data_IF_080502974000
#
_entry.id   IF_080502974000
#
_cell.length_a   1.000
_cell.length_b   1.000
_cell.length_c   1.000
_cell.angle_alpha   90.00
_cell.angle_beta   90.00
_cell.angle_gamma   90.00
#
_symmetry.space_group_name_H-M   'P 1'
#
loop_
_entity.id
_entity.type
_entity.pdbx_description
1 polymer ?
#
# COMPACT_ATOMS: atom_id res chain seq x y z
N UNK A 1 11.59 -14.09 19.28
CA UNK A 1 11.29 -14.24 17.65
C UNK A 1 11.34 -12.47 17.28
N UNK A 2 11.97 -12.90 16.59
CA UNK A 2 12.01 -12.15 14.99
C UNK A 2 10.82 -11.20 14.99
N UNK A 3 10.19 -10.33 15.55
CA UNK A 3 8.82 -9.55 14.68
C UNK A 3 9.26 -9.45 13.41
N UNK A 4 7.76 -9.64 12.39
CA UNK A 4 8.31 -9.28 10.88
C UNK A 4 7.99 -7.98 10.53
N UNK A 5 8.55 -7.59 9.60
CA UNK A 5 8.42 -6.80 9.08
C UNK A 5 8.37 -6.26 7.92
N UNK A 6 7.61 -4.80 7.90
CA UNK A 6 7.09 -4.29 6.12
C UNK A 6 7.56 -5.04 5.01
N UNK A 7 8.92 -5.08 4.79
CA UNK A 7 9.32 -5.65 3.41
C UNK A 7 9.46 -7.07 3.44
N UNK A 8 9.66 -8.18 4.42
CA UNK A 8 9.29 -9.07 4.48
C UNK A 8 7.94 -9.62 4.22
N UNK A 9 6.28 -8.78 4.68
CA UNK A 9 5.50 -9.03 4.53
C UNK A 9 4.90 -8.78 3.14
N UNK A 10 5.76 -7.68 2.44
CA UNK A 10 6.05 -6.94 0.94
C UNK A 10 6.41 -8.89 -0.05
N UNK A 11 7.45 -8.94 0.58
CA UNK A 11 7.65 -10.41 -0.29
C UNK A 11 7.05 -11.15 -0.24
N UNK A 12 6.19 -11.91 0.79
CA UNK A 12 5.32 -13.21 1.01
C UNK A 12 4.13 -12.57 0.25
N UNK A 13 3.26 -11.55 0.61
CA UNK A 13 2.12 -11.39 -0.60
C UNK A 13 2.45 -10.81 -2.16
N UNK A 14 3.16 -10.08 -2.54
CA UNK A 14 3.68 -10.01 -4.01
C UNK A 14 3.24 -10.97 -5.07
N UNK A 15 3.84 -12.27 -4.83
CA UNK A 15 3.50 -13.67 -5.74
C UNK A 15 2.23 -13.56 -5.25
N UNK A 16 1.60 -13.97 -4.42
CA UNK A 16 0.04 -14.29 -4.03
C UNK A 16 -0.71 -13.36 -4.68
N UNK A 17 -0.57 -11.97 -4.78
CA UNK A 17 -1.50 -10.45 -5.18
C UNK A 17 -1.09 -10.79 -6.86
N UNK A 18 0.46 -11.49 -7.97
CA UNK A 18 0.19 -10.84 -8.87
C UNK A 18 -0.65 -11.90 -9.43
N UNK A 19 -0.41 -13.45 -8.56
CA UNK A 19 -1.07 -14.60 -9.62
C UNK A 19 -2.64 -14.27 -9.60
N UNK A 20 -3.59 -13.67 -8.32
CA UNK A 20 -4.51 -12.86 -8.35
C UNK A 20 -4.84 -12.05 -8.84
N UNK A 21 -4.27 -11.22 -9.69
CA UNK A 21 -4.54 -10.18 -10.61
C UNK A 21 -4.33 -10.82 -11.79
N UNK A 22 -3.61 -11.96 -12.43
CA UNK A 22 -3.19 -12.67 -13.50
C UNK A 22 -4.91 -13.24 -13.72
N UNK A 23 -5.40 -14.04 -12.23
CA UNK A 23 -6.90 -14.60 -12.35
C UNK A 23 -7.84 -14.04 -12.42
N UNK A 24 -7.77 -12.48 -12.04
CA UNK A 24 -9.41 -11.58 -12.10
C UNK A 24 -9.41 -10.82 -13.75
N UNK A 25 -8.05 -10.47 -13.94
CA UNK A 25 -8.18 -10.01 -15.37
C UNK A 25 -7.85 -11.12 -16.02
N UNK A 26 -8.20 -12.23 -15.84
CA UNK A 26 -8.13 -13.52 -17.18
C UNK A 26 -6.43 -13.24 -18.31
N UNK A 27 -5.90 -11.90 -17.33
CA UNK A 27 -4.40 -11.91 -18.46
C UNK A 27 -3.45 -12.27 -17.22
N UNK A 28 -1.90 -12.36 -18.32
CA UNK A 28 -0.76 -12.39 -17.93
C UNK A 28 -0.05 -10.99 -17.58
N UNK A 29 0.22 -11.11 -16.63
CA UNK A 29 1.28 -10.09 -15.92
C UNK A 29 2.97 -10.21 -16.44
N UNK A 30 3.02 -9.47 -17.72
CA UNK A 30 4.57 -10.23 -18.85
C UNK A 30 6.03 -9.20 -18.12
N UNK A 31 5.53 -8.14 -16.99
CA UNK A 31 6.76 -7.24 -16.61
C UNK A 31 6.02 -6.38 -15.59
N UNK A 32 6.73 -6.12 -14.72
CA UNK A 32 6.90 -4.92 -13.28
C UNK A 32 8.15 -4.04 -13.27
N UNK A 33 7.02 -2.86 -13.20
CA UNK A 33 8.37 -1.98 -13.15
C UNK A 33 8.14 -1.45 -11.72
N UNK A 34 9.13 -0.66 -11.30
CA UNK A 34 9.17 -0.09 -9.67
C UNK A 34 10.78 0.99 -9.84
N UNK A 35 10.26 1.74 -9.90
CA UNK A 35 11.63 3.24 -9.36
C UNK A 35 12.22 2.39 -8.44
N UNK A 36 13.86 2.79 -9.20
CA UNK A 36 15.17 2.54 -8.25
C UNK A 36 15.23 3.64 -7.20
N UNK A 37 15.02 3.46 -6.06
CA UNK A 37 15.64 3.93 -4.92
C UNK A 37 16.84 4.83 -4.88
N UNK A 38 17.86 4.56 -5.75
CA UNK A 38 19.50 5.04 -5.36
C UNK A 38 19.71 5.95 -7.08
N UNK A 39 18.73 5.88 -7.77
CA UNK A 39 19.32 5.91 -9.05
C UNK A 39 17.94 6.30 -9.94
N UNK A 40 17.83 7.69 -10.80
CA UNK A 40 17.05 7.81 -11.82
C UNK A 40 16.43 6.76 -12.37
N UNK A 41 16.35 6.06 -12.37
CA UNK A 41 15.88 4.17 -13.43
C UNK A 41 14.80 3.69 -12.88
N UNK A 42 14.70 2.79 -13.95
CA UNK A 42 13.17 2.22 -13.35
C UNK A 42 13.81 0.90 -13.44
N UNK A 43 13.90 -0.22 -12.32
CA UNK A 43 13.68 -1.94 -12.42
C UNK A 43 12.33 -2.40 -13.20
N UNK A 44 12.68 -2.92 -14.29
CA UNK A 44 11.62 -3.96 -15.12
C UNK A 44 12.01 -5.33 -14.33
N UNK A 45 11.64 -5.93 -13.53
CA UNK A 45 11.39 -7.59 -13.69
C UNK A 45 10.57 -8.32 -14.72
N UNK A 46 10.83 -8.90 -15.44
CA UNK A 46 10.16 -10.26 -15.93
C UNK A 46 10.33 -11.27 -15.40
N UNK A 47 9.32 -12.17 -16.04
CA UNK A 47 9.37 -13.37 -15.65
C UNK A 47 10.38 -14.55 -15.42
N UNK A 48 11.91 -14.00 -16.31
CA UNK A 48 13.26 -14.50 -15.89
C UNK A 48 13.83 -13.50 -15.06
N UNK A 49 13.69 -12.97 -14.10
CA UNK A 49 14.45 -12.18 -12.87
C UNK A 49 15.06 -11.64 -13.67
N UNK A 50 15.31 -10.82 -14.63
CA UNK A 50 16.39 -10.08 -15.09
C UNK A 50 16.52 -8.40 -14.81
N UNK A 51 16.93 -8.11 -14.00
CA UNK A 51 17.14 -6.56 -13.33
C UNK A 51 17.68 -5.75 -14.41
N UNK A 52 16.98 -5.51 -15.11
CA UNK A 52 17.23 -3.88 -16.24
C UNK A 52 17.16 -2.73 -15.83
N UNK A 53 18.39 -2.15 -15.18
CA UNK A 53 18.12 -0.51 -15.46
C UNK A 53 17.65 0.19 -16.46
N UNK A 54 16.60 0.56 -16.70
CA UNK A 54 16.18 1.58 -17.74
C UNK A 54 16.40 3.00 -17.08
N UNK A 55 16.79 4.05 -18.07
CA UNK A 55 16.47 5.32 -18.04
C UNK A 55 15.20 5.61 -18.10
N UNK A 56 15.08 6.90 -17.75
CA UNK A 56 13.78 7.11 -17.29
C UNK A 56 13.42 8.05 -18.86
N UNK A 57 13.82 8.10 -19.51
CA UNK A 57 13.81 8.67 -20.65
C UNK A 57 13.13 7.71 -21.63
N UNK A 58 14.29 6.39 -21.60
CA UNK A 58 14.48 5.01 -22.45
C UNK A 58 13.11 4.39 -21.90
N UNK A 59 12.79 4.27 -20.82
CA UNK A 59 11.38 3.64 -20.06
C UNK A 59 10.01 4.88 -21.26
N UNK A 60 9.83 5.80 -20.64
CA UNK A 60 8.85 6.38 -21.71
C UNK A 60 8.94 6.11 -23.15
N UNK A 61 10.46 5.80 -23.96
CA UNK A 61 9.78 5.87 -25.01
C UNK A 61 9.53 4.03 -25.13
N UNK A 62 10.20 2.93 -24.13
CA UNK A 62 9.76 2.16 -24.15
C UNK A 62 8.59 1.15 -24.30
N UNK A 63 7.74 2.48 -23.20
CA UNK A 63 6.38 2.46 -22.85
C UNK A 63 5.30 2.89 -24.32
N UNK A 64 5.76 3.75 -25.16
CA UNK A 64 5.11 4.28 -25.77
C UNK A 64 5.42 3.35 -27.26
N UNK A 65 7.02 2.91 -27.31
CA UNK A 65 6.98 1.67 -28.59
C UNK A 65 6.05 0.56 -28.46
N UNK A 66 5.57 0.21 -27.40
CA UNK A 66 5.67 -1.53 -26.92
C UNK A 66 3.53 -0.99 -27.50
N UNK A 67 3.35 -0.38 -28.64
CA UNK A 67 1.71 -0.35 -29.17
C UNK A 67 0.42 -0.23 -27.93
N UNK A 68 -0.63 0.62 -28.98
CA UNK A 68 -1.64 1.20 -28.39
C UNK A 68 -2.32 -0.18 -27.92
N UNK A 69 -1.80 -1.30 -28.14
CA UNK A 69 -2.72 -3.03 -27.08
C UNK A 69 -1.74 -3.09 -25.84
N UNK A 70 -1.07 -2.24 -25.67
CA UNK A 70 -0.41 -2.77 -24.35
C UNK A 70 -1.23 -1.90 -22.95
N UNK A 71 -1.25 -2.53 -22.14
CA UNK A 71 -2.02 -2.19 -21.00
C UNK A 71 -1.42 -1.76 -19.40
N UNK A 72 -1.87 -0.38 -18.96
CA UNK A 72 -0.91 -0.80 -17.52
C UNK A 72 -1.88 -1.17 -16.24
N UNK A 73 -1.48 -1.46 -14.92
CA UNK A 73 -2.05 -0.89 -14.02
C UNK A 73 -1.14 -0.18 -13.18
N UNK A 74 -0.92 0.93 -12.57
CA UNK A 74 -0.16 1.37 -11.23
C UNK A 74 -0.66 1.50 -9.85
N UNK A 75 -0.38 1.45 -9.17
CA UNK A 75 -0.18 1.57 -7.66
C UNK A 75 0.76 2.01 -6.32
N UNK A 76 0.55 2.62 -5.50
CA UNK A 76 1.34 2.46 -4.55
C UNK A 76 0.81 1.68 -3.26
N UNK A 77 1.68 0.82 -2.42
CA UNK A 77 0.81 -0.13 -1.74
C UNK A 77 2.30 0.37 -0.50
N UNK A 78 1.63 0.85 0.46
CA UNK A 78 2.17 0.83 2.39
C UNK A 78 1.96 -0.64 2.55
N UNK A 79 2.56 -1.15 2.76
CA UNK A 79 2.54 -2.65 4.07
C UNK A 79 2.83 -1.93 5.30
N UNK A 80 1.83 -2.58 6.29
CA UNK A 80 1.91 -2.64 7.66
C UNK A 80 1.90 -3.49 8.82
N UNK A 81 2.61 -3.40 9.70
CA UNK A 81 2.18 -4.07 10.55
C UNK A 81 1.06 -4.00 11.68
N UNK A 82 0.31 -4.81 11.84
CA UNK A 82 -1.29 -5.14 12.23
C UNK A 82 -0.79 -6.07 13.54
N UNK A 83 -1.44 -5.14 15.04
CA UNK A 83 -1.45 -5.82 16.11
C UNK A 83 -2.62 -6.02 16.68
N UNK A 84 -2.73 -7.24 17.22
CA UNK A 84 -4.11 -7.64 17.65
C UNK A 84 -4.13 -7.61 19.08
N UNK A 85 -5.05 -6.72 19.49
CA UNK A 85 -4.96 -6.23 21.25
C UNK A 85 -6.52 -6.70 21.64
N UNK A 86 -6.52 -6.51 23.09
CA UNK A 86 -7.91 -6.60 23.61
C UNK A 86 -7.99 -5.33 24.51
N UNK A 87 -9.34 -4.39 24.29
CA UNK A 87 -9.83 -3.65 24.77
C UNK A 87 -9.95 -3.87 26.75
N UNK A 88 -8.96 -2.79 27.32
CA UNK A 88 -9.16 -2.35 28.20
C UNK A 88 -9.39 -1.48 29.17
N UNK A 89 -10.61 -1.12 29.79
CA UNK A 89 -10.89 0.64 30.27
C UNK A 89 -10.46 1.35 31.19
N UNK A 90 -9.45 0.38 32.40
CA UNK A 90 -8.75 0.96 33.35
C UNK A 90 -7.36 1.55 33.21
N UNK A 91 -7.16 2.27 31.92
CA UNK A 91 -5.87 2.88 31.60
C UNK A 91 -6.82 3.95 30.88
N UNK A 92 -6.59 5.14 31.67
CA UNK A 92 -6.72 6.68 31.25
C UNK A 92 -5.88 6.82 29.77
N UNK A 93 -6.11 6.30 28.56
CA UNK A 93 -5.18 6.73 27.28
C UNK A 93 -6.57 7.65 26.59
N UNK A 94 -6.36 8.72 26.88
CA UNK A 94 -7.69 9.60 26.94
C UNK A 94 -7.91 9.58 25.14
N UNK A 95 -7.55 9.03 24.18
CA UNK A 95 -7.99 9.16 22.69
C UNK A 95 -7.53 7.93 21.84
N UNK A 96 -7.38 7.13 22.32
CA UNK A 96 -6.67 5.78 21.54
C UNK A 96 -7.43 4.90 21.21
N UNK A 97 -8.87 4.83 21.61
CA UNK A 97 -10.16 3.63 21.04
C UNK A 97 -11.22 4.44 21.55
N UNK A 98 -11.87 4.00 20.37
CA UNK A 98 -13.50 5.04 19.76
C UNK A 98 -14.31 4.36 21.44
N UNK A 99 -15.35 5.78 21.87
CA UNK A 99 -15.89 5.57 22.47
C UNK A 99 -16.63 4.10 22.92
N UNK A 100 -17.17 3.67 21.48
CA UNK A 100 -18.13 2.56 21.17
C UNK A 100 -17.34 0.62 21.79
N UNK A 101 -16.19 1.00 21.70
CA UNK A 101 -15.80 -0.29 21.74
C UNK A 101 -15.68 -0.72 23.44
N UNK A 102 -16.68 -1.88 24.13
CA UNK A 102 -16.75 -3.06 25.26
C UNK A 102 -15.71 -3.36 25.60
N UNK A 103 -15.24 -3.47 27.41
CA UNK A 103 -13.95 -4.03 27.70
C UNK A 103 -14.09 -5.49 27.67
N UNK A 104 -12.78 -5.83 27.01
CA UNK A 104 -13.06 -7.17 26.70
C UNK A 104 -12.57 -7.79 25.40
N UNK A 105 -13.13 -6.65 24.69
CA UNK A 105 -13.30 -6.60 23.12
C UNK A 105 -12.33 -6.93 22.50
N UNK A 106 -12.06 -7.67 21.37
CA UNK A 106 -10.82 -7.72 20.28
C UNK A 106 -10.54 -6.05 19.31
N UNK A 107 -9.25 -5.83 19.12
CA UNK A 107 -9.31 -5.15 18.21
C UNK A 107 -8.08 -5.28 17.84
N UNK A 108 -7.91 -4.64 16.33
CA UNK A 108 -6.32 -4.75 15.63
C UNK A 108 -6.14 -3.31 15.33
N UNK A 109 -4.80 -2.82 15.42
CA UNK A 109 -4.29 -1.77 15.80
C UNK A 109 -2.96 -1.48 14.66
N UNK A 110 -2.45 -0.65 13.45
CA UNK A 110 -1.53 -0.54 12.93
C UNK A 110 -1.03 0.90 13.53
N UNK A 111 0.34 0.90 14.01
CA UNK A 111 0.84 2.31 13.65
C UNK A 111 1.58 3.28 12.62
N UNK A 112 0.76 4.11 12.79
CA UNK A 112 1.60 5.20 10.90
C UNK A 112 2.44 5.69 11.81
N UNK A 113 3.32 6.03 10.69
CA UNK A 113 4.67 6.96 10.68
C UNK A 113 4.10 8.56 10.29
N UNK A 114 3.77 9.14 11.38
CA UNK A 114 3.75 10.58 11.20
C UNK A 114 4.42 11.64 11.49
N UNK A 115 5.45 11.41 11.99
CA UNK A 115 6.67 11.81 12.56
C UNK A 115 7.21 12.52 11.29
N UNK A 116 6.75 13.86 11.32
CA UNK A 116 7.81 14.53 10.01
C UNK A 116 9.35 14.17 10.28
N UNK A 117 10.02 13.82 9.30
CA UNK A 117 11.26 13.90 8.98
C UNK A 117 12.09 15.55 10.06
N UNK A 118 12.95 15.25 10.58
CA UNK A 118 13.50 15.81 10.93
C UNK A 118 13.91 17.07 9.88
N UNK A 119 13.97 16.74 8.87
CA UNK A 119 14.27 17.56 7.37
C UNK A 119 13.06 17.87 6.75
N UNK A 120 12.19 17.10 6.92
CA UNK A 120 11.35 17.29 5.61
C UNK A 120 9.89 17.72 5.83
N UNK A 121 9.67 18.09 7.26
CA UNK A 121 8.11 18.73 7.51
C UNK A 121 6.90 18.09 7.40
N UNK A 122 6.99 17.04 6.77
CA UNK A 122 5.85 16.29 5.89
C UNK A 122 6.03 14.70 6.42
N UNK A 123 5.19 14.64 6.45
CA UNK A 123 5.04 12.58 7.01
C UNK A 123 4.88 11.79 5.88
N UNK A 124 5.38 10.55 6.08
CA UNK A 124 4.96 9.57 5.00
C UNK A 124 3.55 9.57 5.17
N UNK A 125 2.88 9.45 5.88
CA UNK A 125 1.60 9.68 5.62
C UNK A 125 0.63 10.27 5.05
N UNK A 126 0.95 11.70 5.30
CA UNK A 126 0.83 12.98 4.39
C UNK A 126 1.05 13.21 2.85
N UNK A 127 2.47 12.25 2.55
CA UNK A 127 2.70 12.09 1.22
C UNK A 127 1.83 11.06 0.38
N UNK A 128 1.48 10.37 1.11
CA UNK A 128 0.10 9.09 0.75
C UNK A 128 -0.82 9.64 0.31
N UNK A 129 -1.52 10.50 1.08
CA UNK A 129 -3.07 10.98 1.59
C UNK A 129 -2.83 11.98 0.47
N UNK A 130 -1.84 12.81 0.15
CA UNK A 130 -1.92 14.29 -1.17
C UNK A 130 -1.52 13.32 -2.12
N UNK A 131 -0.94 12.31 -2.26
CA UNK A 131 -0.69 11.30 -3.82
C UNK A 131 -2.27 10.67 -4.59
N UNK A 132 -2.84 10.07 -3.13
CA UNK A 132 -4.03 9.45 -3.43
C UNK A 132 -5.05 10.20 -3.98
N UNK A 133 -5.11 11.86 -3.29
CA UNK A 133 -6.39 13.17 -3.14
C UNK A 133 -5.66 13.74 -4.17
N UNK A 134 -4.74 13.82 -5.61
CA UNK A 134 -3.92 14.54 -6.91
C UNK A 134 -4.03 13.94 -7.55
N UNK A 135 -3.72 12.77 -7.45
CA UNK A 135 -3.73 11.31 -8.48
C UNK A 135 -4.89 10.37 -8.48
N UNK A 136 -6.04 10.80 -9.01
CA UNK A 136 -7.55 9.76 -8.96
C UNK A 136 -7.03 8.62 -9.79
N UNK A 137 -6.25 8.40 -10.66
CA UNK A 137 -5.83 7.11 -11.66
C UNK A 137 -5.11 6.02 -10.99
N UNK A 138 -3.94 6.92 -9.82
CA UNK A 138 -3.24 6.04 -8.83
C UNK A 138 -3.85 5.40 -7.97
N UNK A 139 -3.77 4.17 -7.59
CA UNK A 139 -4.40 3.43 -6.43
C UNK A 139 -3.17 3.92 -5.05
N UNK A 140 -3.75 4.56 -4.02
CA UNK A 140 -2.45 4.45 -3.11
C UNK A 140 -3.32 4.13 -1.63
N UNK A 141 -2.69 2.72 -1.11
CA UNK A 141 -3.45 2.28 0.07
C UNK A 141 -2.20 2.00 0.96
N UNK A 142 -2.94 1.66 2.15
CA UNK A 142 -1.89 1.16 2.97
C UNK A 142 -2.61 -0.57 3.20
N UNK A 143 -1.52 -1.51 3.27
CA UNK A 143 -1.76 -2.82 2.82
C UNK A 143 -1.60 -3.74 3.94
N UNK A 144 -2.77 -4.27 4.85
CA UNK A 144 -2.76 -4.61 6.58
C UNK A 144 -2.65 -6.22 6.54
N UNK A 145 -1.84 -6.61 6.32
CA UNK A 145 -2.10 -8.57 6.50
C UNK A 145 -2.60 -8.53 8.17
N UNK A 146 -3.16 -9.44 8.26
CA UNK A 146 -4.41 -9.72 9.56
C UNK A 146 -3.57 -10.91 9.81
N UNK A 147 -2.02 -11.34 10.40
CA UNK A 147 -1.15 -12.23 10.46
C UNK A 147 -0.90 -11.80 11.38
N UNK A 148 -0.58 -13.08 12.64
CA UNK A 148 -0.03 -12.49 13.91
C UNK A 148 1.20 -13.34 14.49
N UNK A 149 1.09 -14.41 13.78
CA UNK A 149 2.52 -15.27 14.03
C UNK A 149 3.02 -15.62 12.56
N UNK A 150 4.17 -16.05 12.82
CA UNK A 150 4.75 -17.26 11.52
C UNK A 150 3.71 -18.73 11.66
N UNK A 151 3.28 -18.98 12.27
CA UNK A 151 2.63 -19.99 12.26
C UNK A 151 1.15 -19.62 11.12
N UNK A 152 0.56 -18.78 11.02
CA UNK A 152 -0.15 -17.80 10.17
C UNK A 152 -0.04 -17.81 9.11
N UNK A 153 1.52 -17.54 8.51
CA UNK A 153 2.49 -17.85 7.47
C UNK A 153 2.34 -19.51 6.97
N UNK A 154 3.50 -20.12 7.35
CA UNK A 154 4.08 -21.13 7.27
C UNK A 154 3.45 -22.28 7.70
N UNK A 155 1.92 -22.25 8.11
CA UNK A 155 0.88 -23.62 8.25
C UNK A 155 1.62 -24.81 7.51
N UNK A 156 2.15 -26.00 8.08
CA UNK A 156 2.32 -27.66 7.21
C UNK A 156 1.53 -27.71 6.37
N UNK A 157 -0.14 -27.16 6.82
CA UNK A 157 -0.93 -28.12 6.01
C UNK A 157 -1.06 -27.24 4.47
N UNK A 158 -0.76 -25.72 4.90
CA UNK A 158 -1.31 -24.60 3.75
C UNK A 158 0.02 -25.40 2.29
N UNK A 159 1.29 -25.10 3.02
CA UNK A 159 2.38 -25.48 1.98
C UNK A 159 2.48 -26.57 1.33
N UNK A 160 1.35 -27.15 1.39
CA UNK A 160 1.19 -28.76 0.73
C UNK A 160 0.65 -28.07 -0.71
N UNK A 161 -0.39 -27.18 -0.54
CA UNK A 161 -0.93 -26.57 -2.06
C UNK A 161 -1.10 -24.88 -2.13
N UNK A 162 -0.15 -24.74 -3.12
CA UNK A 162 -0.21 -23.39 -3.61
C UNK A 162 -1.28 -22.98 -3.66
N UNK A 163 -2.14 -23.22 -3.95
CA UNK A 163 -3.75 -21.98 -4.47
C UNK A 163 -4.04 -22.36 -3.25
N UNK A 164 -4.45 -23.04 -2.00
CA UNK A 164 -4.75 -22.76 -0.91
C UNK A 164 -3.72 -21.72 0.14
N UNK A 165 -3.06 -21.79 0.19
CA UNK A 165 -1.71 -21.24 0.41
C UNK A 165 -2.09 -19.80 0.10
N UNK A 166 -2.52 -19.25 -1.38
CA UNK A 166 -2.88 -18.25 -1.76
C UNK A 166 -3.85 -17.53 -1.14
N UNK A 167 -5.04 -18.68 -1.16
CA UNK A 167 -6.11 -18.03 -0.76
C UNK A 167 -6.36 -17.83 0.71
N UNK A 168 -5.72 -18.67 1.42
CA UNK A 168 -5.75 -18.19 3.15
C UNK A 168 -4.69 -16.89 2.94
N UNK A 169 -3.78 -16.60 2.91
CA UNK A 169 -2.69 -15.67 2.57
C UNK A 169 -3.68 -14.43 2.51
N UNK A 170 -3.94 -14.51 1.31
CA UNK A 170 -4.75 -12.91 0.51
C UNK A 170 -5.97 -12.59 1.45
N UNK A 171 -7.24 -13.78 1.65
CA UNK A 171 -8.27 -13.76 2.75
C UNK A 171 -8.30 -13.17 3.97
N UNK A 172 -6.45 -12.88 4.72
CA UNK A 172 -6.11 -12.04 5.72
C UNK A 172 -5.59 -10.34 5.44
N UNK A 173 -5.78 -10.19 3.72
CA UNK A 173 -5.01 -9.24 3.44
C UNK A 173 -6.38 -8.30 3.72
N UNK A 174 -6.46 -6.85 4.20
CA UNK A 174 -7.19 -6.08 4.10
C UNK A 174 -6.68 -4.72 3.73
N UNK A 175 -7.13 -3.80 2.77
CA UNK A 175 -6.68 -2.62 2.62
C UNK A 175 -7.47 -1.65 2.65
N UNK A 176 -6.62 -0.24 3.33
CA UNK A 176 -7.47 0.75 3.95
C UNK A 176 -7.06 1.86 2.29
N UNK A 177 -7.99 2.66 1.79
CA UNK A 177 -7.86 3.70 1.63
C UNK A 177 -7.56 5.05 2.40
N UNK A 178 -6.58 5.44 1.81
CA UNK A 178 -5.24 6.52 2.22
C UNK A 178 -6.75 8.00 2.53
N UNK A 179 -6.96 8.52 1.01
CA UNK A 179 -7.94 9.10 0.94
C UNK A 179 -9.05 9.08 2.20
N UNK A 180 -9.32 8.47 3.02
CA UNK A 180 -10.01 8.00 4.11
C UNK A 180 -9.96 8.55 5.66
N UNK A 181 -8.36 9.45 5.06
CA UNK A 181 -7.55 10.30 6.41
C UNK A 181 -8.21 11.40 6.07
N UNK A 182 -8.57 11.82 7.71
CA UNK A 182 -8.35 13.33 8.08
C UNK A 182 -7.68 14.32 7.25
N UNK A 183 -8.01 15.21 6.77
CA UNK A 183 -7.11 15.92 5.48
C UNK A 183 -5.98 16.83 6.55
N UNK A 184 -4.69 16.45 6.32
CA UNK A 184 -3.28 17.04 7.15
C UNK A 184 -3.62 18.54 6.86
N UNK A 185 -4.27 19.24 5.88
CA UNK A 185 -4.59 21.05 5.95
C UNK A 185 -5.65 21.26 7.15
N UNK A 186 -6.21 20.33 7.71
CA UNK A 186 -7.40 20.81 8.83
C UNK A 186 -7.13 20.32 10.07
N UNK A 187 -6.32 19.20 9.97
CA UNK A 187 -6.22 18.49 11.33
C UNK A 187 -4.49 18.66 11.68
N UNK A 188 -4.19 18.97 13.01
CA UNK A 188 -3.18 19.44 13.64
C UNK A 188 -2.55 17.79 13.50
N UNK A 189 -1.81 17.35 12.67
CA UNK A 189 -1.10 16.00 13.59
C UNK A 189 -0.01 15.97 14.26
N UNK A 190 -0.45 15.81 15.45
CA UNK A 190 0.87 16.20 16.25
C UNK A 190 2.15 15.25 16.23
N UNK A 191 3.04 15.80 15.55
CA UNK A 191 4.31 14.47 15.62
C UNK A 191 4.59 13.94 16.94
N UNK A 192 4.02 14.39 18.05
CA UNK A 192 4.14 13.48 19.28
C UNK A 192 3.52 12.86 19.79
N UNK A 193 2.01 12.84 18.71
CA UNK A 193 0.75 12.12 19.44
C UNK A 193 1.41 10.41 18.40
N UNK A 194 0.93 9.23 19.07
CA UNK A 194 1.05 7.87 18.66
C UNK A 194 -0.28 7.80 17.53
N UNK A 195 0.25 8.73 16.27
CA UNK A 195 -1.11 7.56 15.00
C UNK A 195 -1.59 6.62 14.73
N UNK A 196 -2.41 5.97 14.91
CA UNK A 196 -2.59 4.77 14.34
C UNK A 196 -4.15 4.81 13.69
N UNK A 197 -4.22 3.56 12.71
CA UNK A 197 -5.70 2.73 12.28
C UNK A 197 -6.00 1.91 13.42
N UNK A 198 -6.99 1.60 13.50
CA UNK A 198 -7.71 0.63 14.17
C UNK A 198 -9.01 -0.02 13.57
N UNK A 199 -9.31 -1.24 13.93
CA UNK A 199 -10.28 -2.25 13.12
C UNK A 199 -10.88 -2.81 14.79
N UNK A 200 -12.43 -2.60 14.62
CA UNK A 200 -13.20 -3.57 15.53
C UNK A 200 -12.59 -5.12 14.87
N UNK A 201 -12.53 -6.15 15.55
CA UNK A 201 -12.91 -7.43 14.78
C UNK A 201 -13.90 -7.87 13.97
N UNK A 202 -15.26 -6.87 14.67
CA UNK A 202 -16.70 -7.54 14.30
C UNK A 202 -16.93 -6.65 12.73
N UNK A 203 -16.06 -5.38 12.79
CA UNK A 203 -16.57 -4.58 11.64
C UNK A 203 -14.86 -4.25 10.59
N UNK A 204 -14.23 -5.30 10.04
CA UNK A 204 -13.38 -5.21 9.19
C UNK A 204 -13.46 -4.01 8.37
N UNK A 205 -14.68 -3.89 7.85
CA UNK A 205 -14.96 -2.77 6.62
C UNK A 205 -14.84 -1.52 7.08
N UNK A 206 -15.08 -1.17 8.68
CA UNK A 206 -14.41 0.11 9.01
C UNK A 206 -13.41 0.52 9.41
N UNK A 207 -12.69 1.52 9.79
CA UNK A 207 -11.68 1.77 10.39
C UNK A 207 -12.07 2.59 11.20
N UNK A 208 -11.16 3.32 12.50
CA UNK A 208 -11.17 4.44 13.23
C UNK A 208 -9.15 5.15 12.48
N UNK A 209 -9.35 6.40 12.12
CA UNK A 209 -8.13 6.83 11.88
C UNK A 209 -7.57 7.70 13.66
N UNK A 210 -6.89 7.53 14.51
CA UNK A 210 -6.84 7.58 15.67
C UNK A 210 -5.65 8.93 15.62
N UNK A 211 -5.42 10.06 14.70
CA UNK A 211 -5.06 10.47 14.26
C UNK A 211 -5.45 12.08 15.10
N UNK A 212 -6.83 11.57 14.31
CA UNK A 212 -8.31 12.69 14.82
C UNK A 212 -9.17 11.69 14.64
N UNK A 213 -9.93 11.63 15.69
CA UNK A 213 -11.01 10.29 15.42
C UNK A 213 -12.42 10.38 14.39
N UNK A 214 -11.55 9.95 13.11
CA UNK A 214 -12.45 10.12 12.34
C UNK A 214 -12.73 8.38 11.74
N UNK A 215 -13.78 8.28 11.20
CA UNK A 215 -14.29 7.02 10.33
C UNK A 215 -13.75 6.65 8.78
N UNK A 216 -12.78 5.76 8.52
CA UNK A 216 -12.64 5.58 7.70
C UNK A 216 -13.18 4.02 7.05
N UNK A 217 -12.70 3.79 5.74
CA UNK A 217 -13.10 2.45 4.88
C UNK A 217 -11.72 1.72 4.98
N UNK A 218 -12.23 0.00 5.23
CA UNK A 218 -11.49 -0.50 4.63
C UNK A 218 -12.16 -1.49 4.09
N UNK A 219 -11.15 -2.29 3.05
CA UNK A 219 -12.06 -3.55 1.91
C UNK A 219 -11.31 -5.02 1.95
N UNK A 220 -11.64 -6.10 1.68
CA UNK A 220 -11.03 -7.15 1.71
C UNK A 220 -9.91 -6.90 0.37
N UNK A 221 -8.93 -7.70 0.10
CA UNK A 221 -8.06 -7.84 -1.02
C UNK A 221 -8.65 -7.87 -2.26
N UNK A 222 -9.62 -9.02 -2.47
CA UNK A 222 -10.51 -9.65 -3.69
C UNK A 222 -11.33 -8.42 -3.79
N UNK A 223 -12.40 -7.43 -3.15
CA UNK A 223 -13.09 -6.43 -3.63
C UNK A 223 -11.72 -5.29 -4.32
N UNK A 224 -10.91 -5.01 -3.92
CA UNK A 224 -10.09 -4.05 -3.89
C UNK A 224 -9.14 -4.65 -5.41
N UNK A 225 -9.29 -5.34 -6.18
CA UNK A 225 -8.84 -5.81 -7.29
C UNK A 225 -9.55 -6.23 -8.22
N UNK A 226 -10.72 -6.19 -7.93
CA UNK A 226 -12.28 -5.89 -8.83
C UNK A 226 -12.18 -4.73 -8.96
N UNK A 227 -11.84 -3.63 -8.36
CA UNK A 227 -12.37 -2.30 -8.20
C UNK A 227 -10.84 -1.75 -9.13
N UNK A 228 -9.87 -2.50 -9.14
CA UNK A 228 -8.40 -1.89 -9.70
C UNK A 228 -8.36 -2.24 -11.18
N UNK A 229 -8.98 -3.38 -11.35
CA UNK A 229 -9.16 -3.75 -13.00
C UNK A 229 -10.45 -3.08 -14.19
N UNK A 230 -11.05 -2.39 -12.80
CA UNK A 230 -11.27 -1.05 -14.20
C UNK A 230 -10.83 0.48 -14.12
N UNK A 231 -9.47 -0.14 -13.45
CA UNK A 231 -8.00 1.40 -13.77
C UNK A 231 -6.81 1.00 -14.54
N UNK A 232 -7.36 0.53 -15.79
CA UNK A 232 -6.27 -0.05 -16.68
C UNK A 232 -6.21 1.11 -17.55
N UNK A 233 -4.51 1.70 -17.56
CA UNK A 233 -4.32 2.87 -18.40
C UNK A 233 -3.28 2.37 -19.22
N UNK A 234 -3.62 3.18 -20.28
CA UNK A 234 -2.88 3.04 -21.65
C UNK A 234 -1.59 3.78 -21.26
N UNK A 235 -0.71 3.68 -22.04
CA UNK A 235 0.51 4.36 -21.89
C UNK A 235 0.77 5.49 -22.04
N UNK A 236 -0.20 6.30 -22.73
CA UNK A 236 0.19 7.84 -22.38
C UNK A 236 -0.33 8.20 -21.54
N UNK A 237 -1.97 7.76 -20.62
CA UNK A 237 -2.06 8.22 -19.40
C UNK A 237 -1.17 7.54 -18.06
N UNK A 238 -0.47 6.25 -18.70
CA UNK A 238 0.84 5.59 -17.54
C UNK A 238 1.86 7.17 -17.59
N UNK A 239 1.91 7.18 -18.43
CA UNK A 239 3.14 8.25 -18.63
C UNK A 239 2.72 10.11 -18.02
N UNK A 240 1.56 10.43 -18.60
CA UNK A 240 1.56 11.17 -18.24
C UNK A 240 1.25 11.16 -16.16
N UNK A 241 1.01 10.38 -15.49
CA UNK A 241 0.71 10.29 -14.43
C UNK A 241 1.64 10.11 -13.60
N UNK A 242 2.63 9.10 -14.64
CA UNK A 242 3.85 9.33 -13.77
C UNK A 242 4.55 11.12 -13.76
N UNK A 243 4.31 11.58 -15.06
CA UNK A 243 5.00 12.93 -14.90
C UNK A 243 4.66 14.07 -13.95
N UNK A 244 2.97 13.82 -13.88
CA UNK A 244 2.31 14.50 -12.69
C UNK A 244 2.41 13.95 -11.60
N UNK A 245 2.53 12.95 -11.09
CA UNK A 245 3.86 12.61 -9.56
C UNK A 245 4.64 13.59 -9.45
N UNK A 246 5.21 13.25 -10.41
CA UNK A 246 6.74 14.03 -10.20
C UNK A 246 6.98 15.24 -9.95
N UNK A 247 6.16 15.85 -10.60
CA UNK A 247 5.48 18.03 -10.85
C UNK A 247 5.11 17.87 -9.76
N UNK A 248 4.72 16.99 -8.81
CA UNK A 248 4.19 17.56 -7.22
C UNK A 248 5.17 17.16 -6.48
N UNK A 249 6.37 16.88 -7.10
CA UNK A 249 7.51 16.68 -5.85
C UNK A 249 8.01 17.71 -5.51
N UNK A 250 8.59 17.63 -4.18
CA UNK A 250 8.96 19.26 -2.96
C UNK A 250 10.02 19.79 -4.14
N UNK A 251 9.99 20.99 -3.34
CA UNK A 251 11.59 21.75 -3.75
C UNK A 251 12.52 21.14 -3.52
N UNK A 252 12.22 21.12 -2.13
CA UNK A 252 13.10 20.72 -0.55
C UNK A 252 13.69 19.39 -0.85
N UNK A 253 14.98 19.53 -0.99
CA UNK A 253 15.59 18.74 -0.41
C UNK A 253 15.19 17.17 0.17
N UNK A 254 15.00 17.65 1.04
CA UNK A 254 14.54 16.63 2.40
C UNK A 254 13.20 15.93 2.25
N UNK A 255 12.37 16.65 1.66
CA UNK A 255 10.68 16.73 1.12
C UNK A 255 11.21 15.48 -0.31
N UNK A 256 12.05 16.27 -0.73
CA UNK A 256 12.14 15.19 -2.23
C UNK A 256 12.76 13.71 -1.86
N UNK A 257 13.39 13.40 -0.66
CA UNK A 257 13.57 11.95 -0.26
C UNK A 257 12.71 11.28 0.13
N UNK A 258 11.81 11.89 1.25
CA UNK A 258 10.62 11.14 1.84
C UNK A 258 9.67 10.98 0.70
N UNK A 259 9.33 11.67 -0.56
CA UNK A 259 8.67 11.51 -1.60
C UNK A 259 9.43 10.13 -2.47
N UNK A 260 10.55 10.28 -2.55
CA UNK A 260 11.14 9.39 -3.63
C UNK A 260 11.11 8.22 -2.68
N UNK A 261 11.20 7.76 -1.28
CA UNK A 261 11.12 6.53 -0.93
C UNK A 261 9.33 5.81 -0.70
N UNK A 262 8.73 7.07 -0.79
CA UNK A 262 7.25 6.54 -1.07
C UNK A 262 7.16 6.40 -2.63
N UNK A 263 7.66 6.76 -3.92
CA UNK A 263 7.72 6.89 -5.14
C UNK A 263 7.85 6.02 -5.48
N UNK A 264 9.47 4.88 -4.95
CA UNK A 264 9.76 3.62 -4.97
C UNK A 264 9.13 2.59 -4.64
N UNK A 265 7.81 2.50 -4.09
CA UNK A 265 6.88 1.56 -3.68
C UNK A 265 5.70 1.36 -4.94
N UNK A 266 5.78 2.71 -6.02
CA UNK A 266 5.13 2.38 -6.90
C UNK A 266 5.33 1.04 -7.63
N UNK A 267 4.19 0.27 -8.12
CA UNK A 267 4.34 -0.96 -8.66
C UNK A 267 3.66 -0.67 -10.34
N UNK A 268 3.82 -1.04 -11.22
CA UNK A 268 3.81 -0.90 -12.58
C UNK A 268 3.60 -2.04 -12.91
N UNK A 269 2.13 -2.16 -13.23
CA UNK A 269 2.14 -3.91 -14.20
C UNK A 269 1.66 -3.98 -15.36
N UNK A 270 2.41 -4.31 -16.40
CA UNK A 270 2.23 -4.28 -17.68
C UNK A 270 1.08 -6.26 -17.97
N UNK A 271 -0.01 -5.24 -18.55
CA UNK A 271 -0.71 -6.45 -19.10
C UNK A 271 -0.78 -6.57 -20.55
N UNK A 272 -0.64 -7.51 -21.10
CA UNK A 272 -0.73 -8.11 -23.20
C UNK A 272 -1.86 -9.09 -22.90
N UNK A 273 -2.50 -8.59 -24.27
CA UNK A 273 -3.66 -9.27 -24.44
C UNK A 273 -3.06 -10.87 -24.84
#
# INVERSE_FOLDING_TARGET
MSKLNESLLEMIYFFPMKAEFEYILGKKINAIYKPSQQKEAWLGFDQAWISDEIKEDEFYDFIKKKSKKTKFIAYIMQFKIVNKQKYYSKRKRKFTVPSHYKEGEIYYKSPLKTVASLTTSDSQHEILYNLKKHHNFLDVCYVCPMIFSQSDIFHPKLMKDEKEFRKHILEKLVIVDVSTAPDPSTTSWDPSDNHHIIWNENAMNVIHWCSDPQEGTSEKYSSWVENLSNRILSAEELIDTIKRIKSSMPIETDKQQAFKDIFSKMTILKIED
#
